data_IF_978562493182
#
_entry.id   IF_978562493182
#
_cell.length_a   1.000
_cell.length_b   1.000
_cell.length_c   1.000
_cell.angle_alpha   90.00
_cell.angle_beta   90.00
_cell.angle_gamma   90.00
#
_symmetry.space_group_name_H-M   'P 1'
#
loop_
_entity.id
_entity.type
_entity.pdbx_description
1 polymer ?
#
# COMPACT_ATOMS: atom_id res chain seq x y z
N UNK A 1 -62.36 -16.67 -66.56
CA UNK A 1 -62.70 -15.77 -65.24
C UNK A 1 -61.87 -15.91 -64.03
N UNK A 2 -60.83 -14.78 -64.22
CA UNK A 2 -59.81 -15.14 -62.98
C UNK A 2 -59.90 -14.54 -61.92
N UNK A 3 -60.62 -15.07 -60.25
CA UNK A 3 -60.74 -14.27 -59.15
C UNK A 3 -59.06 -13.86 -58.78
N UNK A 4 -58.52 -12.15 -58.35
CA UNK A 4 -57.17 -11.90 -58.03
C UNK A 4 -57.98 -11.70 -56.27
N UNK A 5 -56.87 -12.14 -55.62
CA UNK A 5 -57.17 -12.36 -54.16
C UNK A 5 -55.67 -11.67 -53.77
N UNK A 6 -56.39 -10.53 -53.17
CA UNK A 6 -55.69 -9.09 -52.44
C UNK A 6 -55.33 -9.98 -50.87
N UNK A 7 -53.83 -9.96 -50.71
CA UNK A 7 -53.55 -10.60 -49.20
C UNK A 7 -52.80 -9.13 -49.36
N UNK A 8 -53.50 -8.55 -47.69
CA UNK A 8 -53.49 -7.44 -47.19
C UNK A 8 -52.14 -8.15 -46.24
N UNK A 9 -51.01 -6.91 -46.43
CA UNK A 9 -49.33 -7.35 -45.56
C UNK A 9 -50.29 -6.37 -44.35
N UNK A 10 -50.11 -6.93 -43.00
CA UNK A 10 -50.41 -6.11 -41.89
C UNK A 10 -48.93 -5.99 -41.29
N UNK A 11 -48.50 -5.15 -41.63
CA UNK A 11 -46.96 -4.52 -40.54
C UNK A 11 -46.75 -4.67 -39.11
N UNK A 12 -46.65 -5.21 -38.45
CA UNK A 12 -46.21 -5.49 -36.75
C UNK A 12 -45.42 -4.86 -36.45
N UNK A 13 -45.66 -3.49 -35.79
CA UNK A 13 -44.49 -2.59 -35.47
C UNK A 13 -43.96 -3.08 -34.17
N UNK A 14 -42.83 -3.76 -33.68
CA UNK A 14 -42.81 -3.84 -32.90
C UNK A 14 -42.07 -3.07 -32.04
N UNK A 15 -42.50 -2.66 -30.57
CA UNK A 15 -41.29 -1.35 -30.17
C UNK A 15 -40.36 -1.70 -28.95
N UNK A 16 -39.33 -2.33 -29.50
CA UNK A 16 -38.35 -2.85 -28.32
C UNK A 16 -38.96 -1.78 -27.57
N UNK A 17 -39.45 -1.70 -26.10
CA UNK A 17 -38.73 -1.08 -25.16
C UNK A 17 -37.86 -0.83 -24.49
N UNK A 18 -36.82 -0.43 -24.74
CA UNK A 18 -35.32 -0.59 -24.43
C UNK A 18 -35.07 -0.43 -22.26
N UNK A 19 -35.47 -1.18 -21.72
CA UNK A 19 -35.45 -0.55 -20.14
C UNK A 19 -34.18 -0.92 -20.05
N UNK A 20 -33.75 0.53 -19.52
CA UNK A 20 -32.86 1.26 -19.10
C UNK A 20 -32.49 0.42 -17.43
N UNK A 21 -32.04 -0.12 -17.08
CA UNK A 21 -31.83 -0.64 -15.86
C UNK A 21 -30.72 0.54 -15.44
N UNK A 22 -31.13 0.89 -14.10
CA UNK A 22 -29.93 1.62 -13.48
C UNK A 22 -28.54 0.92 -13.31
N UNK A 23 -27.90 0.93 -13.54
CA UNK A 23 -26.32 0.90 -13.23
C UNK A 23 -25.91 1.22 -11.90
N UNK A 24 -26.69 0.93 -10.96
CA UNK A 24 -25.80 1.52 -9.34
C UNK A 24 -24.76 1.12 -9.91
N UNK A 25 -23.74 2.19 -9.92
CA UNK A 25 -22.10 2.21 -8.92
C UNK A 25 -22.19 1.28 -7.81
N UNK A 26 -22.58 0.87 -7.31
CA UNK A 26 -22.52 0.40 -5.89
C UNK A 26 -20.67 0.03 -5.99
N UNK A 27 -20.00 1.16 -5.15
CA UNK A 27 -18.59 1.23 -4.45
C UNK A 27 -18.23 -0.05 -3.64
N UNK A 28 -17.81 -1.03 -4.32
CA UNK A 28 -17.76 -2.31 -3.94
C UNK A 28 -16.82 -1.65 -2.43
N UNK A 29 -17.31 -1.42 -1.28
CA UNK A 29 -15.97 -1.63 0.23
C UNK A 29 -15.33 -2.70 -0.07
N UNK A 30 -13.81 -2.06 -0.54
CA UNK A 30 -12.95 -3.27 -0.58
C UNK A 30 -13.18 -2.72 1.05
N UNK A 31 -13.04 -4.41 1.69
CA UNK A 31 -13.08 -4.95 3.22
C UNK A 31 -11.40 -4.81 2.61
N UNK A 32 -10.92 -4.31 3.82
CA UNK A 32 -9.76 -4.91 3.99
C UNK A 32 -9.14 -6.01 4.33
N UNK A 33 -8.29 -6.78 3.77
CA UNK A 33 -7.66 -8.62 3.87
C UNK A 33 -7.21 -8.51 5.46
N UNK A 34 -6.79 -7.19 5.68
CA UNK A 34 -6.44 -7.26 7.06
C UNK A 34 -7.33 -6.16 8.26
N UNK A 35 -8.73 -6.21 8.32
CA UNK A 35 -8.99 -5.00 9.00
C UNK A 35 -8.76 -5.06 10.53
N UNK A 36 -8.18 -5.70 11.38
CA UNK A 36 -7.69 -5.29 12.27
C UNK A 36 -6.11 -4.69 12.36
N UNK A 37 -5.09 -4.45 11.42
CA UNK A 37 -4.36 -3.90 10.83
C UNK A 37 -4.55 -2.17 10.28
N UNK A 38 -4.54 -1.24 11.42
CA UNK A 38 -4.75 0.23 10.75
C UNK A 38 -3.76 0.70 9.46
N UNK A 39 -4.69 1.28 8.30
CA UNK A 39 -3.94 1.40 7.26
C UNK A 39 -3.60 0.87 6.27
N UNK A 40 -4.07 -0.88 6.29
CA UNK A 40 -3.31 -1.99 5.34
C UNK A 40 -3.62 -1.38 4.25
N UNK A 41 -2.66 -1.34 3.51
CA UNK A 41 -2.36 -1.93 1.81
C UNK A 41 -1.25 -2.51 1.07
N UNK A 42 -2.14 -2.91 0.43
CA UNK A 42 -0.67 -4.10 -0.37
C UNK A 42 -0.11 -3.10 -1.72
N UNK A 43 1.11 -2.27 -1.74
CA UNK A 43 1.54 -1.17 -2.43
C UNK A 43 2.85 -1.75 -3.49
N UNK A 44 2.79 -3.42 -3.23
CA UNK A 44 2.97 -4.32 -4.41
C UNK A 44 2.77 -5.61 -4.35
N UNK A 45 2.88 -6.11 -4.96
CA UNK A 45 2.96 -8.14 -4.64
C UNK A 45 3.86 -8.36 -3.88
N UNK A 46 5.14 -7.68 -3.30
CA UNK A 46 6.44 -8.12 -2.69
C UNK A 46 6.37 -7.00 -1.39
N UNK A 47 5.44 -6.27 -1.22
CA UNK A 47 5.11 -5.10 -0.14
C UNK A 47 4.09 -4.98 0.31
N UNK A 48 4.08 -5.15 1.67
CA UNK A 48 2.48 -4.25 2.34
C UNK A 48 2.98 -3.98 2.58
N UNK A 49 1.78 -2.95 3.27
CA UNK A 49 2.58 -1.50 4.85
C UNK A 49 0.99 -1.33 5.30
N UNK A 50 1.15 -0.75 6.83
CA UNK A 50 -0.04 -0.71 7.70
C UNK A 50 0.89 0.15 9.02
N UNK A 51 -0.30 0.12 9.79
CA UNK A 51 -0.27 -0.17 11.16
C UNK A 51 0.31 -1.15 12.24
N UNK A 52 0.32 -1.11 13.03
CA UNK A 52 0.87 -2.16 14.35
C UNK A 52 -0.06 -3.48 14.03
N UNK A 53 0.59 -4.55 14.04
CA UNK A 53 -0.22 -5.73 13.75
C UNK A 53 -0.37 -6.52 14.76
N UNK A 54 -1.61 -7.11 15.07
CA UNK A 54 -1.67 -7.91 16.50
C UNK A 54 -0.67 -9.44 15.86
N UNK A 55 0.17 -10.14 17.29
CA UNK A 55 0.49 -11.45 16.79
C UNK A 55 -0.46 -12.08 16.16
N UNK A 56 -1.45 -12.24 16.39
CA UNK A 56 -2.41 -13.73 14.97
C UNK A 56 -2.01 -12.52 13.67
N UNK A 57 -2.12 -10.99 13.93
CA UNK A 57 -1.74 -10.73 12.56
C UNK A 57 -0.37 -11.00 11.98
N UNK A 58 0.43 -11.44 12.38
CA UNK A 58 1.86 -11.82 12.09
C UNK A 58 2.05 -13.27 11.68
N UNK A 59 0.82 -14.15 12.51
CA UNK A 59 0.67 -15.25 11.66
C UNK A 59 0.32 -15.58 10.90
N UNK A 60 -0.68 -14.54 10.56
CA UNK A 60 -1.46 -14.47 8.86
C UNK A 60 -1.16 -14.17 7.76
N UNK A 61 -0.13 -12.87 8.55
CA UNK A 61 1.20 -12.38 7.36
C UNK A 61 2.03 -13.25 6.96
N UNK A 62 2.61 -14.10 7.97
CA UNK A 62 3.69 -15.84 7.65
C UNK A 62 2.50 -16.58 6.36
N UNK A 63 1.52 -16.70 6.98
CA UNK A 63 0.73 -17.50 6.28
C UNK A 63 0.39 -17.12 4.67
N UNK A 64 0.20 -15.96 4.29
CA UNK A 64 0.21 -15.35 2.95
C UNK A 64 1.56 -15.05 2.17
N UNK A 65 2.47 -15.71 2.88
CA UNK A 65 4.11 -15.76 2.43
C UNK A 65 4.96 -14.63 2.60
N UNK A 66 4.62 -14.17 3.62
CA UNK A 66 5.56 -12.62 4.18
C UNK A 66 6.79 -13.31 4.46
N UNK A 67 8.19 -13.11 4.86
CA UNK A 67 9.20 -13.23 4.83
C UNK A 67 10.20 -12.30 6.01
N UNK A 68 9.55 -11.16 5.48
CA UNK A 68 10.34 -10.04 6.65
C UNK A 68 9.54 -9.31 7.35
N UNK A 69 9.05 -8.82 8.31
CA UNK A 69 8.70 -7.54 9.32
C UNK A 69 10.02 -6.45 9.47
N UNK A 70 9.16 -5.19 8.93
CA UNK A 70 10.17 -3.99 9.01
C UNK A 70 9.09 -2.85 10.25
N UNK A 71 9.91 -2.45 11.17
CA UNK A 71 8.95 -1.80 12.37
C UNK A 71 9.60 -0.77 12.61
N UNK A 72 9.21 0.36 12.19
CA UNK A 72 9.45 1.73 12.51
C UNK A 72 9.10 2.61 13.54
N UNK A 73 8.55 1.41 14.77
CA UNK A 73 7.88 2.06 15.91
C UNK A 73 9.77 2.31 17.05
N UNK A 74 9.73 3.45 18.04
CA UNK A 74 10.45 3.54 18.55
C UNK A 74 10.11 2.53 19.58
N UNK A 75 11.18 2.02 20.48
CA UNK A 75 11.01 1.03 21.25
C UNK A 75 10.03 1.64 22.76
N UNK A 76 10.50 2.75 22.78
CA UNK A 76 9.05 3.45 23.95
C UNK A 76 7.78 3.70 23.83
N UNK A 77 7.70 2.63 22.03
CA UNK A 77 5.80 2.86 22.25
C UNK A 77 5.61 1.77 22.23
N UNK A 78 6.23 0.66 22.41
CA UNK A 78 5.85 -0.82 21.99
C UNK A 78 6.62 -1.82 22.76
N UNK A 79 6.44 -3.30 23.24
CA UNK A 79 7.49 -4.00 23.41
C UNK A 79 7.85 -4.88 22.13
N UNK A 80 9.29 -4.09 21.36
CA UNK A 80 9.58 -4.47 20.34
C UNK A 80 10.27 -5.79 20.69
N UNK A 81 10.82 -6.08 21.65
CA UNK A 81 11.44 -7.73 22.15
C UNK A 81 10.25 -8.96 22.19
N UNK A 82 9.10 -8.93 22.21
CA UNK A 82 7.68 -9.84 22.13
C UNK A 82 7.56 -9.48 20.66
N UNK A 83 7.24 -8.40 20.13
CA UNK A 83 7.31 -8.63 18.72
C UNK A 83 8.58 -9.60 18.00
N UNK A 84 9.68 -9.27 17.97
CA UNK A 84 10.57 -9.70 17.51
C UNK A 84 10.83 -11.46 17.52
N UNK A 85 10.02 -11.46 19.04
CA UNK A 85 10.37 -13.03 19.32
C UNK A 85 9.16 -13.93 19.38
N UNK A 86 8.08 -13.36 18.61
CA UNK A 86 6.63 -13.83 17.68
C UNK A 86 7.23 -13.91 16.35
N UNK A 87 7.52 -12.93 15.93
CA UNK A 87 8.82 -12.97 14.18
C UNK A 87 9.69 -14.10 14.25
N UNK A 88 10.52 -14.34 14.97
CA UNK A 88 11.26 -15.63 15.14
C UNK A 88 10.71 -16.57 15.11
N UNK A 89 9.73 -16.72 16.33
CA UNK A 89 8.82 -18.06 16.39
C UNK A 89 8.48 -18.48 15.18
N UNK A 90 8.07 -17.28 14.04
CA UNK A 90 7.56 -17.85 12.93
C UNK A 90 8.50 -18.05 11.61
N UNK A 91 9.51 -17.82 11.89
CA UNK A 91 10.86 -18.03 10.87
C UNK A 91 10.34 -17.09 9.69
N UNK A 92 10.51 -15.58 10.86
CA UNK A 92 10.00 -14.34 10.01
C UNK A 92 11.11 -13.54 10.36
N UNK A 93 12.25 -12.98 9.34
CA UNK A 93 13.38 -11.69 9.50
C UNK A 93 12.45 -10.72 9.94
N UNK A 94 13.39 -9.93 10.97
CA UNK A 94 12.79 -9.02 11.94
C UNK A 94 13.35 -7.60 11.66
N UNK A 95 12.94 -6.57 11.65
CA UNK A 95 14.32 -5.54 11.57
C UNK A 95 13.25 -4.52 12.57
N UNK A 96 13.89 -3.73 13.43
CA UNK A 96 13.25 -2.38 14.12
C UNK A 96 13.92 -1.49 13.25
N UNK A 97 13.98 -0.34 13.03
CA UNK A 97 14.67 0.88 12.58
C UNK A 97 13.91 2.02 13.49
N UNK A 98 14.20 2.62 14.69
CA UNK A 98 13.40 3.45 15.73
C UNK A 98 13.08 4.77 15.11
N UNK A 99 12.35 4.83 14.55
CA UNK A 99 12.37 6.17 14.24
C UNK A 99 11.37 7.22 14.74
N UNK A 100 11.77 8.24 15.22
CA UNK A 100 10.91 9.41 16.37
C UNK A 100 10.44 10.25 15.29
N UNK A 101 9.24 10.85 14.72
CA UNK A 101 8.88 11.38 14.29
C UNK A 101 9.09 13.22 13.73
N UNK A 102 9.85 12.95 14.94
CA UNK A 102 10.22 14.66 15.23
C UNK A 102 11.80 15.22 15.11
N UNK A 103 12.72 13.83 15.25
CA UNK A 103 13.93 14.10 15.20
C UNK A 103 14.27 12.51 14.05
N UNK A 104 13.98 12.47 12.63
CA UNK A 104 14.19 11.61 11.67
C UNK A 104 15.77 12.00 11.18
N UNK A 105 16.44 10.97 11.25
CA UNK A 105 17.65 10.80 10.86
C UNK A 105 17.75 10.53 9.60
N UNK A 106 18.76 10.20 8.25
CA UNK A 106 19.05 10.14 7.05
C UNK A 106 19.58 8.92 7.20
N UNK A 107 20.24 8.16 8.07
CA UNK A 107 20.82 6.43 8.61
C UNK A 107 19.62 5.73 8.51
N UNK A 108 18.35 6.37 9.41
CA UNK A 108 17.40 5.63 9.28
C UNK A 108 16.57 5.10 7.57
N UNK A 109 16.72 6.65 6.83
CA UNK A 109 16.12 6.20 5.54
C UNK A 109 16.79 5.20 5.07
N UNK A 110 18.45 5.19 5.45
CA UNK A 110 19.56 4.78 4.33
C UNK A 110 19.04 2.93 4.67
N UNK A 111 18.83 2.59 6.13
CA UNK A 111 18.52 1.57 6.53
C UNK A 111 17.40 0.73 6.03
N UNK A 112 16.34 1.66 5.86
CA UNK A 112 15.25 1.05 5.11
C UNK A 112 14.83 0.57 3.74
N UNK A 113 16.08 2.05 3.15
CA UNK A 113 16.17 1.48 1.95
C UNK A 113 16.69 0.25 1.55
N UNK A 114 18.21 0.06 2.00
CA UNK A 114 18.47 -1.13 2.03
C UNK A 114 17.75 -2.81 2.87
N UNK A 115 17.00 -2.57 3.52
CA UNK A 115 16.78 -3.65 3.81
C UNK A 115 15.28 -3.70 2.82
N UNK A 116 14.97 -2.76 2.29
CA UNK A 116 13.59 -2.76 1.47
C UNK A 116 13.91 -2.78 0.46
N UNK A 117 14.94 -2.67 -0.50
CA UNK A 117 15.72 -3.48 -1.45
C UNK A 117 16.83 -4.52 -1.54
N UNK A 118 16.52 -5.60 -0.13
CA UNK A 118 17.23 -6.65 -0.50
C UNK A 118 16.24 -7.68 -0.63
N UNK A 119 15.97 -8.63 -1.80
CA UNK A 119 15.16 -9.63 -2.55
C UNK A 119 14.76 -10.91 -1.50
N UNK A 120 15.73 -10.65 -0.38
CA UNK A 120 15.98 -12.17 0.60
C UNK A 120 15.28 -11.48 1.72
N UNK A 121 14.27 -10.14 1.89
CA UNK A 121 13.44 -9.43 2.91
C UNK A 121 12.68 -9.41 2.46
N UNK A 122 12.17 -10.01 1.36
CA UNK A 122 10.75 -10.01 0.23
C UNK A 122 9.90 -11.22 -0.20
N UNK A 123 8.67 -11.50 0.28
CA UNK A 123 7.36 -10.10 0.33
C UNK A 123 8.11 -9.55 1.91
N UNK A 124 7.71 -8.35 2.14
CA UNK A 124 8.10 -7.75 3.67
C UNK A 124 6.64 -6.90 4.21
N UNK A 125 6.31 -7.34 5.02
CA UNK A 125 5.28 -6.07 5.90
C UNK A 125 5.78 -5.33 6.75
N UNK A 126 5.78 -3.51 6.43
CA UNK A 126 6.21 -2.79 6.75
C UNK A 126 5.39 -1.94 7.69
N UNK A 127 5.72 -1.62 8.82
CA UNK A 127 4.58 -1.09 9.78
C UNK A 127 4.95 -0.20 10.40
N UNK A 128 4.05 0.65 11.37
CA UNK A 128 4.72 2.06 12.62
C UNK A 128 3.50 1.82 13.75
N UNK A 129 2.81 2.91 14.23
CA UNK A 129 1.82 2.61 15.00
C UNK A 129 0.13 2.72 14.26
N UNK A 130 0.38 3.63 13.10
CA UNK A 130 -0.97 4.09 12.08
C UNK A 130 -0.21 3.92 10.53
N UNK A 131 1.17 3.44 10.07
CA UNK A 131 1.18 3.78 9.13
C UNK A 131 1.58 4.90 8.54
N UNK A 132 1.47 5.79 9.23
CA UNK A 132 2.21 7.72 8.48
C UNK A 132 3.19 7.38 8.40
N UNK A 133 4.51 7.08 9.53
CA UNK A 133 5.91 7.08 9.71
C UNK A 133 6.31 6.18 7.57
N UNK A 134 5.76 4.88 8.17
CA UNK A 134 5.84 3.79 6.62
C UNK A 134 5.68 4.97 5.36
N UNK A 135 4.78 5.47 4.97
CA UNK A 135 4.09 6.30 4.31
C UNK A 135 5.18 6.90 3.69
N UNK A 136 5.90 8.10 4.58
CA UNK A 136 6.95 8.62 4.06
C UNK A 136 8.27 8.08 3.85
N UNK A 137 8.74 7.08 4.30
CA UNK A 137 9.75 6.34 4.11
C UNK A 137 9.46 5.93 2.91
N UNK A 138 8.52 5.24 2.04
CA UNK A 138 8.06 4.75 1.47
C UNK A 138 7.73 5.57 0.05
N UNK A 139 7.36 6.61 -0.18
CA UNK A 139 7.32 8.07 -0.81
C UNK A 139 9.06 8.08 -1.00
N UNK A 140 9.18 8.26 -0.35
CA UNK A 140 11.26 7.77 -0.76
C UNK A 140 11.56 7.13 -1.24
N UNK A 141 11.78 5.41 -0.91
CA UNK A 141 11.81 4.47 -1.88
C UNK A 141 11.17 4.29 -3.19
N UNK A 142 10.15 4.87 -3.44
CA UNK A 142 9.46 5.10 -4.76
C UNK A 142 10.22 5.84 -5.81
N UNK A 143 10.27 7.13 -5.13
CA UNK A 143 11.13 8.10 -5.93
C UNK A 143 12.71 7.96 -6.26
N UNK A 144 12.92 7.22 -5.18
CA UNK A 144 14.74 7.24 -5.14
C UNK A 144 14.91 5.84 -6.02
N UNK A 145 14.67 5.10 -5.36
CA UNK A 145 14.72 3.36 -5.91
C UNK A 145 13.76 2.77 -6.75
N UNK A 146 12.46 3.59 -7.09
CA UNK A 146 11.73 2.97 -8.54
C UNK A 146 11.46 4.09 -9.10
N UNK A 147 12.57 4.65 -9.21
CA UNK A 147 11.97 6.22 -10.58
C UNK A 147 10.62 6.87 -10.23
N UNK A 148 10.01 6.62 -9.42
CA UNK A 148 8.61 7.34 -9.91
C UNK A 148 9.01 8.64 -9.52
N UNK A 149 7.96 9.65 -9.98
CA UNK A 149 7.35 10.88 -10.33
C UNK A 149 6.88 11.27 -8.69
N UNK A 150 7.51 12.41 -8.36
CA UNK A 150 7.25 12.48 -6.69
C UNK A 150 5.44 12.51 -6.22
N UNK A 151 4.86 12.98 -7.35
CA UNK A 151 3.50 13.41 -7.36
C UNK A 151 2.86 12.36 -7.17
N UNK A 152 3.23 11.18 -8.13
CA UNK A 152 2.76 9.71 -7.91
C UNK A 152 2.98 9.38 -6.56
N UNK A 153 4.07 9.48 -6.10
CA UNK A 153 4.66 8.74 -4.33
C UNK A 153 3.86 9.29 -3.74
N UNK A 154 3.90 10.67 -3.66
CA UNK A 154 3.00 10.90 -2.50
C UNK A 154 1.60 10.63 -2.38
N UNK A 155 0.95 10.69 -3.91
CA UNK A 155 -0.70 10.30 -3.80
C UNK A 155 -0.52 9.01 -2.96
N UNK A 156 0.26 7.67 -3.39
CA UNK A 156 0.47 6.70 -2.74
C UNK A 156 0.26 7.04 -1.41
N UNK A 157 1.58 7.50 -1.09
CA UNK A 157 1.55 7.86 0.43
C UNK A 157 0.52 8.44 1.35
N UNK A 158 -0.52 9.24 0.47
CA UNK A 158 -1.57 9.62 1.37
C UNK A 158 -2.62 8.31 1.33
N UNK A 159 -2.51 7.45 0.43
CA UNK A 159 -3.34 6.65 0.50
C UNK A 159 -2.74 5.34 1.57
N UNK A 160 -1.89 5.42 1.90
CA UNK A 160 -1.02 5.01 3.09
C UNK A 160 -1.77 5.52 4.02
N UNK A 161 -1.81 6.97 4.10
CA UNK A 161 -2.34 7.62 5.73
C UNK A 161 -1.81 9.19 6.00
N UNK A 162 -0.41 9.03 5.04
CA UNK A 162 0.50 10.70 4.87
C UNK A 162 -0.63 11.98 5.36
N UNK A 163 -0.80 12.60 6.45
CA UNK A 163 -1.62 13.69 6.43
C UNK A 163 -0.34 14.64 7.60
N UNK A 164 0.72 14.14 7.98
CA UNK A 164 1.39 14.79 8.73
C UNK A 164 2.12 15.16 8.04
N UNK A 165 2.25 16.94 8.20
CA UNK A 165 3.39 18.07 7.25
C UNK A 165 4.62 17.90 7.59
N UNK A 166 5.11 17.88 8.31
CA UNK A 166 6.40 17.57 9.54
C UNK A 166 6.85 16.51 8.47
N UNK A 167 5.86 15.04 8.47
CA UNK A 167 6.89 13.55 7.62
C UNK A 167 6.60 14.30 6.32
N UNK A 168 5.93 14.72 5.57
CA UNK A 168 5.75 15.10 4.71
C UNK A 168 7.03 15.91 3.66
N UNK A 169 7.03 16.90 4.40
CA UNK A 169 8.20 17.92 4.32
C UNK A 169 9.30 17.33 4.66
N UNK A 170 9.80 16.39 5.59
CA UNK A 170 10.87 15.09 5.65
C UNK A 170 10.76 14.88 4.41
N UNK A 171 10.43 13.74 4.31
CA UNK A 171 10.07 13.53 2.90
C UNK A 171 10.40 14.07 1.16
N UNK A 172 10.02 14.95 1.36
CA UNK A 172 10.36 16.19 0.04
C UNK A 172 11.82 16.79 0.48
N UNK A 173 12.26 16.91 1.55
CA UNK A 173 13.39 17.81 1.46
C UNK A 173 14.52 16.18 1.00
N UNK A 174 14.45 14.99 1.90
CA UNK A 174 15.10 14.21 1.32
C UNK A 174 15.36 13.90 0.14
N UNK A 175 14.06 13.34 -0.45
CA UNK A 175 14.18 13.37 -1.62
C UNK A 175 15.18 14.19 -2.49
N UNK A 176 14.93 15.57 -2.25
CA UNK A 176 15.43 17.06 -3.33
C UNK A 176 16.71 17.09 -3.20
N UNK A 177 17.39 16.47 -1.93
CA UNK A 177 18.64 16.37 -1.40
C UNK A 177 19.30 14.96 -2.22
N UNK A 178 18.84 14.24 -2.87
CA UNK A 178 19.38 12.79 -2.98
C UNK A 178 19.08 12.73 -4.52
N UNK A 179 18.50 13.50 -4.79
CA UNK A 179 18.22 13.55 -6.49
C UNK A 179 19.24 14.37 -6.93
N UNK A 180 19.43 15.34 -6.60
CA UNK A 180 20.31 16.35 -6.33
C UNK A 180 21.97 15.29 -6.89
N UNK A 181 22.45 14.97 -5.92
CA UNK A 181 23.62 14.30 -5.84
C UNK A 181 24.10 12.91 -6.63
N UNK A 182 23.27 12.48 -7.16
CA UNK A 182 22.99 11.17 -7.72
C UNK A 182 22.78 10.96 -9.62
N UNK A 183 23.88 12.17 -10.16
CA UNK A 183 23.63 11.30 -11.48
C UNK A 183 25.19 10.59 -11.40
N UNK A 184 25.61 9.06 -11.30
CA UNK A 184 26.49 8.00 -11.73
C UNK A 184 27.26 8.84 -13.07
N UNK A 185 28.31 9.82 -12.92
CA UNK A 185 29.19 9.85 -14.28
C UNK A 185 29.32 8.07 -15.08
#
# INVERSE_FOLDING_TARGET
MIRRFIIAAGTFLAICVLALAPRGSGRAQQTSEFPTIPNFLRVSDQVWVGGQPSMEDLSQLKAKGIRAIVNLRHPAEHNAAEEEGKAKELGLRYFNIPVNPSDIKDEQVEEFLKITSDRRNLPAFIHCTKGVRVAAFWMIRRVLVDGWKIEDAEAEAQKIGLRNPILLEFARNYIAHHRSGGAPK
#
